data_IF_721054660391
#
_entry.id   IF_721054660391
#
_cell.length_a   1.000
_cell.length_b   1.000
_cell.length_c   1.000
_cell.angle_alpha   90.00
_cell.angle_beta   90.00
_cell.angle_gamma   90.00
#
_symmetry.space_group_name_H-M   'P 1'
#
loop_
_entity.id
_entity.type
_entity.pdbx_description
1 polymer ?
#
# COMPACT_ATOMS: atom_id res chain seq x y z
N UNK A 1 9.62 -5.71 -8.49
CA UNK A 1 10.71 -5.03 -9.02
C UNK A 1 11.60 -4.79 -7.41
N UNK A 2 12.94 -4.44 -6.95
CA UNK A 2 13.25 -3.94 -5.69
C UNK A 2 13.24 -2.48 -5.78
N UNK A 3 13.12 -1.91 -4.72
CA UNK A 3 13.06 -0.53 -4.65
C UNK A 3 14.09 0.10 -5.34
N UNK A 4 15.35 -0.45 -5.38
CA UNK A 4 16.80 0.36 -6.13
C UNK A 4 16.53 0.46 -7.68
N UNK A 5 15.79 -0.60 -7.96
CA UNK A 5 15.53 -1.13 -9.86
C UNK A 5 14.69 0.07 -10.18
N UNK A 6 13.51 0.20 -9.41
CA UNK A 6 12.39 1.07 -9.39
C UNK A 6 13.07 2.73 -9.71
N UNK A 7 13.94 2.94 -8.62
CA UNK A 7 14.33 4.48 -8.61
C UNK A 7 15.39 4.48 -9.53
N UNK A 8 16.50 3.40 -10.02
CA UNK A 8 17.50 3.63 -11.04
C UNK A 8 16.00 3.70 -12.23
N UNK A 9 15.31 3.27 -12.65
CA UNK A 9 14.31 3.50 -13.70
C UNK A 9 14.02 4.88 -13.72
N UNK A 10 13.18 5.17 -12.73
CA UNK A 10 13.15 6.52 -12.46
C UNK A 10 14.14 7.52 -12.24
N UNK A 11 15.30 7.85 -11.90
CA UNK A 11 16.20 8.48 -12.10
C UNK A 11 16.70 8.47 -13.83
N UNK A 12 16.21 7.13 -14.70
CA UNK A 12 16.95 6.87 -15.97
C UNK A 12 15.76 8.29 -16.55
N UNK A 13 14.29 7.80 -16.25
CA UNK A 13 13.69 8.14 -17.22
C UNK A 13 13.61 9.93 -17.23
N UNK A 14 13.45 10.43 -15.60
CA UNK A 14 13.91 11.71 -15.10
C UNK A 14 14.79 12.30 -15.83
N UNK A 15 16.48 12.04 -15.71
CA UNK A 15 17.40 12.38 -16.80
C UNK A 15 17.26 12.48 -17.96
N UNK A 16 16.66 11.47 -19.20
CA UNK A 16 16.21 10.78 -20.48
C UNK A 16 15.32 12.83 -20.90
N UNK A 17 14.21 12.45 -19.83
CA UNK A 17 13.59 13.37 -20.19
C UNK A 17 14.21 15.09 -20.16
N UNK A 18 14.62 15.37 -19.13
CA UNK A 18 15.11 16.59 -18.98
C UNK A 18 16.25 16.68 -20.32
N UNK A 19 16.83 15.89 -20.34
CA UNK A 19 17.69 16.26 -22.04
C UNK A 19 17.11 16.40 -22.91
N UNK A 20 15.96 15.53 -23.30
CA UNK A 20 14.85 15.83 -24.46
C UNK A 20 14.38 17.38 -24.51
N UNK A 21 13.94 17.85 -23.18
CA UNK A 21 13.39 19.34 -23.14
C UNK A 21 14.30 20.48 -23.29
N UNK A 22 15.63 20.01 -22.81
CA UNK A 22 16.78 20.40 -23.07
C UNK A 22 17.46 20.73 -24.74
N UNK A 23 17.10 19.76 -25.25
CA UNK A 23 17.68 20.15 -26.65
C UNK A 23 16.27 20.30 -27.30
N UNK A 24 14.86 20.52 -27.16
CA UNK A 24 13.70 21.18 -27.33
C UNK A 24 13.83 22.72 -27.08
N UNK A 25 14.28 22.82 -25.99
CA UNK A 25 14.60 24.33 -25.86
C UNK A 25 15.43 24.98 -26.39
N UNK A 26 16.55 24.16 -26.43
CA UNK A 26 17.64 25.18 -27.80
C UNK A 26 17.04 24.71 -29.07
N UNK A 27 16.05 23.76 -29.27
CA UNK A 27 15.57 23.81 -31.03
C UNK A 27 14.85 24.88 -31.36
N UNK A 28 13.86 25.14 -30.21
CA UNK A 28 12.94 26.73 -30.57
C UNK A 28 13.59 27.86 -30.53
N UNK A 29 14.23 28.02 -29.54
CA UNK A 29 15.42 29.18 -29.35
C UNK A 29 15.61 29.42 -30.82
N UNK A 30 16.61 28.56 -31.32
CA UNK A 30 17.58 28.70 -32.46
C UNK A 30 16.63 29.08 -33.71
N UNK A 31 15.54 28.36 -33.93
CA UNK A 31 14.40 28.54 -34.83
C UNK A 31 13.96 30.06 -34.60
N UNK A 32 13.38 30.37 -32.94
CA UNK A 32 12.77 31.42 -32.77
C UNK A 32 13.53 32.66 -33.22
N UNK A 33 15.03 32.55 -32.84
CA UNK A 33 16.21 33.54 -33.81
C UNK A 33 15.96 33.84 -34.92
N UNK A 34 15.99 32.55 -35.84
CA UNK A 34 16.35 32.66 -37.21
C UNK A 34 14.78 32.49 -38.01
N UNK A 35 13.91 32.66 -37.65
CA UNK A 35 12.77 32.94 -38.28
C UNK A 35 11.97 34.33 -37.89
N UNK A 36 12.27 34.95 -36.79
CA UNK A 36 11.99 35.96 -36.02
C UNK A 36 10.59 36.12 -35.10
N UNK A 37 10.58 34.90 -35.08
CA UNK A 37 9.30 34.50 -34.16
C UNK A 37 9.57 34.84 -32.36
N UNK A 38 9.15 35.82 -32.35
CA UNK A 38 9.07 36.31 -30.86
C UNK A 38 8.62 35.01 -29.89
N UNK A 39 6.75 34.19 -30.35
CA UNK A 39 6.34 33.71 -29.87
C UNK A 39 7.12 32.36 -29.79
N UNK A 40 8.06 31.79 -30.52
CA UNK A 40 8.60 30.79 -30.21
C UNK A 40 9.84 31.08 -29.69
N UNK A 41 10.28 31.73 -29.68
CA UNK A 41 11.61 32.53 -28.90
C UNK A 41 11.00 32.20 -27.28
N UNK A 42 9.66 33.28 -26.68
CA UNK A 42 9.24 33.31 -25.27
C UNK A 42 8.85 31.34 -24.98
N UNK A 43 8.25 30.64 -25.67
CA UNK A 43 8.27 28.72 -25.61
C UNK A 43 9.63 28.33 -25.36
N UNK A 44 10.41 28.64 -25.89
CA UNK A 44 12.18 27.81 -25.58
C UNK A 44 12.28 28.58 -24.45
N UNK A 45 12.25 30.10 -23.88
CA UNK A 45 12.48 30.21 -22.47
C UNK A 45 11.77 29.81 -21.57
N UNK A 46 10.47 29.48 -21.81
CA UNK A 46 9.96 28.93 -20.58
C UNK A 46 10.29 27.23 -20.76
N UNK A 47 10.29 26.79 -21.97
CA UNK A 47 10.80 25.42 -21.86
C UNK A 47 11.97 25.07 -21.34
N UNK A 48 13.03 26.17 -20.92
CA UNK A 48 14.19 26.35 -20.38
C UNK A 48 13.98 26.35 -19.10
N UNK A 49 12.75 27.19 -18.24
CA UNK A 49 12.70 27.24 -16.96
C UNK A 49 12.09 25.85 -16.70
N UNK A 50 11.14 25.00 -17.82
CA UNK A 50 10.96 23.39 -16.68
C UNK A 50 11.91 22.95 -17.29
N UNK A 51 13.16 22.91 -17.39
CA UNK A 51 14.27 22.02 -16.97
C UNK A 51 14.60 22.27 -15.81
N UNK A 52 14.53 23.02 -14.96
CA UNK A 52 14.87 23.14 -13.53
C UNK A 52 13.93 22.21 -12.66
N UNK A 53 12.53 22.52 -13.25
CA UNK A 53 11.59 21.63 -12.64
C UNK A 53 11.85 20.04 -12.72
N UNK A 54 12.30 19.16 -13.90
CA UNK A 54 12.65 18.08 -14.14
C UNK A 54 13.94 17.79 -13.63
N UNK A 55 15.11 18.76 -13.62
CA UNK A 55 16.28 18.62 -13.03
C UNK A 55 16.09 18.68 -11.50
N UNK A 56 15.21 19.20 -10.79
CA UNK A 56 15.02 19.27 -9.31
C UNK A 56 14.36 17.37 -9.35
N UNK A 57 13.34 16.86 -9.95
CA UNK A 57 12.47 15.61 -9.75
C UNK A 57 14.27 14.68 -10.43
N UNK A 58 15.00 14.86 -10.89
CA UNK A 58 16.20 13.94 -10.99
C UNK A 58 17.21 14.10 -9.60
N UNK A 59 17.36 14.72 -9.51
CA UNK A 59 18.26 15.13 -8.21
C UNK A 59 17.55 14.71 -7.34
N UNK A 60 15.98 15.42 -6.90
CA UNK A 60 15.24 14.34 -5.98
C UNK A 60 15.18 12.91 -5.59
N UNK A 61 14.86 12.39 -7.17
CA UNK A 61 15.02 11.02 -7.00
C UNK A 61 16.39 9.94 -7.17
N UNK A 62 18.18 10.92 -7.22
CA UNK A 62 18.98 10.47 -6.91
C UNK A 62 19.42 10.41 -5.55
N UNK A 63 18.93 11.81 -4.89
CA UNK A 63 19.28 11.55 -3.71
C UNK A 63 18.65 10.90 -2.23
N UNK A 64 17.61 10.24 -3.12
CA UNK A 64 16.44 10.03 -2.01
C UNK A 64 17.21 8.67 -1.48
N UNK A 65 18.07 7.64 -2.48
CA UNK A 65 18.82 6.84 -1.79
C UNK A 65 19.76 6.75 -0.53
N UNK A 66 19.99 7.88 -0.67
CA UNK A 66 21.33 8.30 0.20
C UNK A 66 20.90 8.01 2.08
N UNK A 67 21.67 7.54 3.13
CA UNK A 67 21.29 7.81 3.69
C UNK A 67 22.40 8.51 4.96
N UNK A 68 22.05 9.41 5.63
CA UNK A 68 23.48 9.45 6.50
C UNK A 68 22.97 9.58 7.90
N UNK A 69 24.04 9.61 8.74
CA UNK A 69 23.86 9.64 10.52
C UNK A 69 22.49 10.68 10.93
N UNK A 70 22.37 11.66 10.72
CA UNK A 70 21.17 12.70 10.74
C UNK A 70 20.04 11.98 9.88
N UNK A 71 19.62 10.98 9.03
CA UNK A 71 18.48 10.79 8.56
C UNK A 71 19.04 8.96 8.10
N UNK A 72 18.75 8.33 9.37
CA UNK A 72 19.31 6.99 9.19
C UNK A 72 17.92 6.01 8.47
N UNK A 73 16.97 6.75 8.23
CA UNK A 73 15.88 6.20 7.73
C UNK A 73 15.90 6.86 5.83
N UNK A 74 16.85 7.35 5.45
CA UNK A 74 17.53 7.65 4.46
C UNK A 74 16.77 9.70 4.01
N UNK A 75 16.78 9.81 2.37
CA UNK A 75 15.92 10.80 2.36
C UNK A 75 14.33 10.59 1.16
N UNK A 76 14.15 9.75 1.69
CA UNK A 76 13.01 9.49 0.84
C UNK A 76 11.79 10.70 0.65
N UNK A 77 11.44 11.44 1.96
CA UNK A 77 10.61 12.73 2.00
C UNK A 77 11.38 13.22 0.63
N UNK A 78 12.66 13.58 0.49
CA UNK A 78 13.17 14.54 -0.42
C UNK A 78 12.31 14.58 -1.72
N UNK A 79 11.42 13.32 -2.25
CA UNK A 79 11.01 12.83 -3.60
C UNK A 79 9.55 13.83 -3.67
N UNK A 80 9.01 13.61 -1.86
CA UNK A 80 7.57 14.91 -2.07
C UNK A 80 7.33 15.58 -1.24
N UNK A 81 8.72 16.50 -1.33
CA UNK A 81 9.17 18.01 -0.97
C UNK A 81 9.30 18.32 -2.46
N UNK A 82 10.09 17.64 -3.25
CA UNK A 82 9.96 18.18 -5.12
C UNK A 82 8.71 17.57 -5.90
N UNK A 83 8.08 16.62 -5.46
CA UNK A 83 6.57 16.58 -6.06
C UNK A 83 5.54 18.01 -5.38
N UNK A 84 6.19 18.23 -4.19
CA UNK A 84 5.16 19.83 -3.71
C UNK A 84 6.16 20.87 -4.51
N UNK A 85 7.13 21.09 -4.76
CA UNK A 85 7.70 22.21 -5.33
C UNK A 85 7.20 22.60 -6.61
N UNK A 86 7.25 20.89 -7.46
CA UNK A 86 7.27 20.89 -8.80
C UNK A 86 5.39 21.22 -9.01
N UNK A 87 4.39 20.67 -8.22
CA UNK A 87 2.83 21.09 -7.90
C UNK A 87 2.72 22.35 -7.76
N UNK A 88 3.58 22.95 -7.21
CA UNK A 88 3.46 24.69 -6.69
C UNK A 88 3.79 25.53 -8.33
N UNK A 89 4.80 24.80 -8.61
CA UNK A 89 5.09 25.75 -10.21
C UNK A 89 4.18 25.34 -11.73
N UNK A 90 2.77 24.37 -11.09
CA UNK A 90 2.18 24.15 -12.02
C UNK A 90 0.83 25.41 -11.54
N UNK A 91 0.84 25.35 -10.59
CA UNK A 91 -0.55 26.12 -9.90
C UNK A 91 0.36 27.83 -10.62
N UNK A 92 1.57 27.93 -10.31
CA UNK A 92 1.89 29.14 -11.12
C UNK A 92 1.76 29.37 -12.82
N UNK A 93 1.97 28.03 -13.40
CA UNK A 93 1.38 28.32 -14.67
C UNK A 93 0.37 28.30 -14.48
N UNK A 94 -0.80 27.91 -13.70
CA UNK A 94 -2.23 28.14 -14.56
C UNK A 94 -2.57 29.69 -14.40
N UNK A 95 -2.10 30.05 -13.12
CA UNK A 95 -2.15 31.71 -12.79
C UNK A 95 -1.74 32.83 -13.57
N UNK A 96 -0.58 32.16 -14.56
CA UNK A 96 -0.11 32.85 -15.90
C UNK A 96 -0.95 32.61 -16.55
N UNK A 97 -1.63 31.60 -17.12
CA UNK A 97 -2.43 31.16 -18.29
C UNK A 97 -3.93 31.97 -17.96
N UNK A 98 -4.46 31.85 -17.14
CA UNK A 98 -5.53 32.48 -16.65
C UNK A 98 -5.26 34.29 -16.57
N UNK A 99 -4.29 34.34 -16.42
CA UNK A 99 -4.01 36.00 -16.88
C UNK A 99 -4.02 36.34 -18.35
N UNK A 100 -3.01 35.49 -18.85
CA UNK A 100 -2.91 36.10 -20.49
C UNK A 100 -4.22 35.73 -20.63
N UNK A 101 -5.50 34.67 -20.87
CA UNK A 101 -6.97 34.37 -20.59
C UNK A 101 -7.39 35.96 -20.72
N UNK A 102 -7.65 36.66 -19.58
CA UNK A 102 -7.95 37.76 -19.75
C UNK A 102 -7.74 38.52 -20.23
N UNK A 103 -6.27 39.01 -20.40
CA UNK A 103 -5.52 39.83 -21.04
C UNK A 103 -5.67 40.06 -22.77
N UNK A 104 -6.11 39.06 -23.04
CA UNK A 104 -5.62 38.34 -24.50
C UNK A 104 -4.53 38.22 -25.50
N UNK A 105 -4.17 37.10 -25.93
CA UNK A 105 -2.81 37.30 -26.79
C UNK A 105 -2.92 37.90 -27.39
N UNK A 106 -2.12 39.30 -27.63
CA UNK A 106 -2.09 40.38 -28.50
C UNK A 106 -0.37 40.02 -29.31
N UNK A 107 -0.33 39.33 -30.87
CA UNK A 107 0.95 39.00 -30.80
C UNK A 107 0.41 39.20 -32.02
N UNK A 108 0.55 40.60 -33.23
CA UNK A 108 1.14 40.74 -34.46
C UNK A 108 2.81 40.72 -34.17
N UNK A 109 3.40 39.64 -34.33
CA UNK A 109 4.84 39.55 -35.12
C UNK A 109 4.77 39.19 -36.22
N UNK A 110 5.22 39.83 -37.11
CA UNK A 110 5.42 39.62 -38.77
C UNK A 110 6.82 38.81 -38.38
N UNK A 111 6.28 37.30 -38.69
CA UNK A 111 7.22 36.05 -39.11
C UNK A 111 8.12 36.00 -40.37
N UNK A 112 9.22 36.12 -40.12
CA UNK A 112 9.36 35.76 -41.45
C UNK A 112 9.79 34.54 -42.41
N UNK A 113 10.19 33.27 -41.39
CA UNK A 113 10.08 32.04 -41.69
C UNK A 113 8.77 31.07 -40.52
N UNK A 114 7.71 31.59 -41.20
CA UNK A 114 6.41 30.77 -40.33
C UNK A 114 6.42 29.30 -40.87
N UNK A 115 6.64 28.61 -42.24
CA UNK A 115 6.68 27.19 -41.88
C UNK A 115 7.55 26.37 -40.89
N UNK A 116 8.55 27.27 -40.83
CA UNK A 116 9.57 26.74 -39.99
C UNK A 116 9.33 26.47 -38.56
N UNK A 117 9.31 27.84 -38.05
CA UNK A 117 8.65 27.46 -37.01
C UNK A 117 7.30 27.31 -36.55
N UNK A 118 6.65 26.95 -37.16
CA UNK A 118 5.42 26.25 -36.90
C UNK A 118 5.65 24.36 -37.03
N UNK A 119 6.31 24.06 -37.66
CA UNK A 119 6.90 22.59 -37.57
C UNK A 119 7.68 22.36 -36.48
N UNK A 120 8.49 23.16 -36.43
CA UNK A 120 9.26 23.15 -34.88
C UNK A 120 8.21 23.24 -33.55
N UNK A 121 7.30 23.96 -33.39
CA UNK A 121 6.15 24.33 -32.72
C UNK A 121 5.48 22.86 -32.32
N UNK A 122 4.80 22.44 -33.59
CA UNK A 122 4.01 21.19 -33.88
C UNK A 122 4.75 20.11 -33.27
N UNK A 123 6.08 19.58 -33.49
CA UNK A 123 7.42 19.06 -33.42
C UNK A 123 7.35 18.97 -31.23
N UNK A 124 7.48 19.90 -31.20
CA UNK A 124 7.88 20.09 -29.68
C UNK A 124 6.74 19.99 -28.95
N UNK A 125 4.99 19.85 -29.45
CA UNK A 125 3.72 19.54 -28.86
C UNK A 125 3.72 18.15 -28.72
N UNK A 126 4.32 17.57 -29.92
CA UNK A 126 3.82 15.79 -29.84
C UNK A 126 5.40 15.40 -28.93
N UNK A 127 6.04 16.07 -28.91
CA UNK A 127 7.47 15.58 -28.07
C UNK A 127 7.23 15.94 -26.51
N UNK A 128 7.21 17.07 -26.36
CA UNK A 128 5.88 16.91 -24.61
C UNK A 128 5.82 16.31 -24.48
N UNK A 129 4.18 15.87 -25.09
CA UNK A 129 3.03 14.67 -24.81
C UNK A 129 3.55 13.61 -24.87
N UNK A 130 4.32 13.18 -25.85
CA UNK A 130 5.06 11.79 -25.74
C UNK A 130 6.03 11.92 -24.27
N UNK A 131 6.72 12.80 -23.82
CA UNK A 131 7.20 13.00 -22.48
C UNK A 131 6.39 12.78 -21.54
N UNK A 132 5.38 13.40 -21.33
CA UNK A 132 4.22 13.34 -20.53
C UNK A 132 3.62 12.08 -20.19
N UNK A 133 3.20 11.63 -21.37
CA UNK A 133 3.16 9.85 -21.18
C UNK A 133 4.07 8.85 -20.28
N UNK A 134 5.04 9.07 -20.89
CA UNK A 134 6.04 8.24 -20.51
C UNK A 134 6.73 8.67 -19.06
N UNK A 135 6.21 9.96 -18.88
CA UNK A 135 6.59 10.06 -17.73
C UNK A 135 5.75 9.70 -16.78
N UNK A 136 4.18 9.70 -17.02
CA UNK A 136 3.25 8.96 -15.86
C UNK A 136 3.43 7.69 -15.70
N UNK A 137 3.33 6.69 -17.13
CA UNK A 137 3.49 5.41 -16.97
C UNK A 137 4.81 4.87 -16.26
N UNK A 138 5.90 5.30 -15.97
CA UNK A 138 6.65 4.97 -15.24
C UNK A 138 6.56 5.40 -14.02
N UNK A 139 5.96 6.77 -13.88
CA UNK A 139 6.01 7.28 -12.12
C UNK A 139 4.94 6.51 -11.56
N UNK A 140 3.30 6.09 -12.30
CA UNK A 140 2.52 5.33 -11.69
C UNK A 140 2.94 3.71 -11.18
N UNK A 141 3.78 3.17 -12.19
CA UNK A 141 4.63 2.19 -12.25
C UNK A 141 5.28 2.05 -11.12
N UNK A 142 6.29 2.79 -10.88
CA UNK A 142 7.27 2.75 -9.57
C UNK A 142 6.69 3.48 -8.19
N UNK A 143 5.41 4.32 -8.52
CA UNK A 143 4.57 4.60 -7.25
C UNK A 143 5.75 6.46 -7.04
N UNK A 144 6.36 6.80 -7.87
CA UNK A 144 6.55 8.12 -8.05
C UNK A 144 6.17 9.32 -7.93
N UNK A 145 5.76 9.80 -6.88
CA UNK A 145 5.13 11.04 -6.74
C UNK A 145 5.91 12.28 -7.20
N UNK A 146 6.35 12.94 -7.44
CA UNK A 146 7.88 13.52 -7.81
C UNK A 146 7.29 13.23 -9.65
N UNK A 147 7.79 12.60 -9.93
CA UNK A 147 7.90 11.87 -11.85
C UNK A 147 6.52 11.86 -11.91
N UNK A 148 5.23 11.95 -11.41
CA UNK A 148 3.96 11.90 -11.76
C UNK A 148 3.55 13.58 -11.44
N UNK A 149 4.08 14.16 -10.89
CA UNK A 149 3.75 15.44 -10.97
C UNK A 149 4.45 16.14 -12.21
N UNK A 150 5.82 15.95 -12.57
CA UNK A 150 6.68 16.08 -13.21
C UNK A 150 5.62 15.71 -15.06
N UNK A 151 4.88 14.51 -14.93
CA UNK A 151 4.16 14.41 -16.08
C UNK A 151 3.56 15.64 -16.28
N UNK A 152 2.75 15.73 -14.83
CA UNK A 152 1.55 16.49 -15.23
C UNK A 152 1.85 17.71 -15.16
N UNK A 153 3.27 18.36 -14.72
CA UNK A 153 3.53 19.62 -15.52
C UNK A 153 3.69 19.69 -17.08
N UNK A 154 4.29 18.69 -17.61
CA UNK A 154 5.06 18.45 -19.06
C UNK A 154 3.55 18.56 -19.64
N UNK A 155 2.65 17.81 -19.02
CA UNK A 155 0.95 17.89 -19.75
C UNK A 155 0.48 19.09 -19.83
N UNK A 156 0.61 20.40 -19.15
CA UNK A 156 0.18 21.29 -19.05
C UNK A 156 0.77 22.36 -19.27
N UNK A 157 1.85 21.96 -20.17
CA UNK A 157 2.89 22.64 -21.25
C UNK A 157 2.62 22.36 -22.67
N UNK A 158 2.35 20.91 -22.86
CA UNK A 158 1.70 20.93 -23.99
C UNK A 158 0.23 21.12 -24.05
N UNK A 159 -0.48 21.98 -23.36
CA UNK A 159 -1.45 23.09 -23.55
C UNK A 159 -0.81 24.82 -24.27
N UNK A 160 0.20 24.94 -23.28
CA UNK A 160 0.66 26.26 -23.41
C UNK A 160 1.52 26.55 -24.73
N UNK A 161 2.49 25.59 -25.25
CA UNK A 161 2.72 25.38 -26.58
C UNK A 161 2.19 25.05 -27.59
N UNK A 162 0.86 24.27 -27.01
CA UNK A 162 -0.14 24.88 -28.30
C UNK A 162 -0.88 25.73 -28.67
N UNK A 163 -0.77 26.64 -27.55
CA UNK A 163 -1.16 28.19 -28.12
C UNK A 163 0.23 29.19 -28.86
N UNK A 164 1.02 28.38 -28.51
CA UNK A 164 1.88 28.79 -29.60
C UNK A 164 2.07 28.70 -31.43
N UNK A 165 1.37 27.13 -31.26
CA UNK A 165 1.17 26.91 -32.78
C UNK A 165 0.11 27.21 -33.12
N UNK A 166 -0.55 27.67 -32.59
CA UNK A 166 -1.85 28.40 -32.60
C UNK A 166 -1.75 30.19 -33.15
N UNK A 167 -0.62 30.58 -32.36
CA UNK A 167 -0.33 32.07 -32.72
C UNK A 167 0.36 32.00 -34.13
N UNK A 168 1.49 30.54 -34.35
CA UNK A 168 2.09 30.99 -35.48
C UNK A 168 1.52 30.50 -36.96
N UNK A 169 -0.29 30.01 -36.59
CA UNK A 169 -0.47 29.38 -37.62
C UNK A 169 -1.58 31.21 -38.04
N UNK A 170 -1.80 31.89 -36.74
CA UNK A 170 -2.89 32.71 -36.97
C UNK A 170 -1.97 33.87 -37.71
N UNK A 171 -0.51 34.23 -37.39
CA UNK A 171 0.09 35.01 -37.91
C UNK A 171 0.49 34.60 -39.88
N UNK A 172 0.01 33.38 -39.88
CA UNK A 172 -0.11 33.05 -41.53
C UNK A 172 -1.58 33.18 -41.93
N UNK A 173 -2.32 33.42 -41.30
CA UNK A 173 -3.82 33.22 -41.73
C UNK A 173 -3.78 34.85 -41.87
N UNK A 174 -3.43 35.81 -41.05
CA UNK A 174 -3.70 37.23 -40.61
C UNK A 174 -4.96 36.92 -39.72
N UNK A 175 -4.87 35.83 -38.36
CA UNK A 175 -5.91 36.24 -37.39
C UNK A 175 -5.04 36.14 -36.11
N UNK A 176 -4.74 37.53 -35.54
CA UNK A 176 -4.20 37.54 -34.73
C UNK A 176 -4.64 37.26 -32.94
N UNK A 177 -6.02 36.65 -33.07
CA UNK A 177 -7.07 36.80 -31.64
C UNK A 177 -6.97 35.21 -31.51
N UNK A 178 -6.45 34.90 -30.54
CA UNK A 178 -6.71 33.68 -29.77
C UNK A 178 -7.89 33.77 -28.84
N UNK A 179 -8.51 32.30 -29.09
CA UNK A 179 -10.45 32.69 -28.19
C UNK A 179 -9.94 32.36 -26.30
N UNK A 180 -9.80 33.77 -25.86
CA UNK A 180 -9.76 34.24 -24.35
C UNK A 180 -10.47 33.12 -23.52
N UNK A 181 -11.39 32.66 -24.25
CA UNK A 181 -12.33 31.76 -23.59
C UNK A 181 -11.87 30.07 -22.96
N UNK A 182 -11.38 29.44 -24.55
CA UNK A 182 -10.26 28.67 -24.65
C UNK A 182 -8.85 28.26 -23.62
N UNK A 183 -8.67 29.17 -23.40
CA UNK A 183 -7.27 30.02 -22.31
C UNK A 183 -7.96 29.69 -21.12
N UNK A 184 -8.98 30.30 -20.65
CA UNK A 184 -9.25 30.58 -19.62
C UNK A 184 -9.65 29.09 -19.39
N UNK A 185 -10.86 28.27 -19.48
CA UNK A 185 -10.82 26.74 -19.73
C UNK A 185 -9.94 25.94 -18.94
N UNK A 186 -8.80 26.15 -20.25
CA UNK A 186 -7.71 25.21 -20.09
C UNK A 186 -7.26 26.06 -18.42
N UNK A 187 -6.65 26.98 -18.59
CA UNK A 187 -5.93 27.16 -17.04
C UNK A 187 -6.88 26.83 -16.08
N UNK A 188 -8.27 26.71 -15.70
CA UNK A 188 -8.84 26.45 -14.72
C UNK A 188 -8.55 24.61 -14.73
N UNK A 189 -8.59 24.06 -15.70
CA UNK A 189 -8.01 22.30 -15.71
C UNK A 189 -7.00 22.52 -15.34
N UNK A 190 -5.79 23.00 -15.44
CA UNK A 190 -4.65 23.15 -15.19
C UNK A 190 -3.99 23.70 -13.15
N UNK A 191 -5.33 24.38 -12.93
CA UNK A 191 -5.18 24.73 -11.51
C UNK A 191 -6.21 23.85 -10.94
N UNK A 192 -6.66 23.08 -11.16
CA UNK A 192 -7.57 21.91 -10.72
C UNK A 192 -6.40 20.29 -10.45
N UNK A 193 -5.32 20.77 -11.46
CA UNK A 193 -4.29 19.37 -11.59
C UNK A 193 -3.40 19.99 -10.35
N UNK A 194 -3.29 21.48 -10.47
CA UNK A 194 -1.92 21.61 -9.56
C UNK A 194 -2.21 21.66 -8.09
N UNK A 195 -3.92 21.54 -7.57
CA UNK A 195 -4.35 21.44 -6.47
C UNK A 195 -4.42 20.05 -6.23
N UNK A 196 -4.58 19.33 -6.45
CA UNK A 196 -4.72 17.76 -6.58
C UNK A 196 -3.47 17.49 -6.56
N UNK A 197 -2.25 17.52 -7.12
CA UNK A 197 -1.23 17.02 -6.67
C UNK A 197 -0.54 17.77 -5.46
N UNK A 198 -0.97 18.94 -5.20
CA UNK A 198 -0.35 19.68 -3.95
C UNK A 198 -0.57 19.03 -3.04
N UNK A 199 -1.97 18.84 -2.74
CA UNK A 199 -2.92 17.79 -1.64
C UNK A 199 -2.25 17.02 -1.23
N UNK A 200 -1.63 15.70 -2.23
CA UNK A 200 -1.76 14.43 -2.31
C UNK A 200 0.02 14.48 -1.77
N UNK A 201 0.98 15.52 -2.34
CA UNK A 201 2.26 15.58 -1.80
C UNK A 201 2.05 16.14 -0.01
N UNK A 202 1.11 17.25 0.30
CA UNK A 202 0.92 17.67 1.38
C UNK A 202 0.79 16.86 2.22
N UNK A 203 -0.14 15.83 1.91
CA UNK A 203 -0.75 14.67 2.79
C UNK A 203 0.06 13.75 2.99
N UNK A 204 0.89 13.18 1.94
CA UNK A 204 2.19 12.22 1.92
C UNK A 204 3.11 12.85 2.92
N UNK A 205 3.35 14.27 2.86
CA UNK A 205 4.49 15.36 4.08
C UNK A 205 3.63 14.56 5.36
N UNK A 206 2.79 14.36 5.61
CA UNK A 206 2.03 14.40 6.97
C UNK A 206 2.02 13.26 7.32
N UNK A 207 2.73 12.18 6.36
CA UNK A 207 2.40 11.03 6.64
C UNK A 207 1.13 10.07 6.34
N UNK A 208 -0.11 10.79 5.38
CA UNK A 208 -1.18 10.04 5.30
C UNK A 208 -1.44 8.84 4.42
N UNK A 209 -2.07 7.95 4.96
CA UNK A 209 -2.39 6.63 3.96
C UNK A 209 -3.66 7.37 2.75
N UNK A 210 -3.08 7.12 1.77
CA UNK A 210 -4.37 7.16 0.68
C UNK A 210 -5.50 6.97 -0.17
N UNK A 211 -4.73 5.24 0.17
CA UNK A 211 -5.49 3.60 -0.37
C UNK A 211 -6.47 3.30 0.62
N UNK A 212 -7.63 3.77 1.01
CA UNK A 212 -8.74 2.87 2.25
C UNK A 212 -8.84 1.32 1.69
N UNK A 213 -8.58 1.33 0.37
CA UNK A 213 -8.70 -0.49 0.12
C UNK A 213 -8.19 -1.22 0.01
N UNK A 214 -6.43 -0.62 0.03
CA UNK A 214 -5.38 -1.30 0.10
C UNK A 214 -5.20 -1.93 1.89
N UNK A 215 -5.79 -0.68 2.29
CA UNK A 215 -5.73 -1.34 4.10
C UNK A 215 -6.57 -2.26 4.26
N UNK A 216 -8.22 -1.74 3.83
CA UNK A 216 -9.03 -3.08 4.19
C UNK A 216 -8.70 -4.68 3.38
N UNK A 217 -8.25 -4.66 2.47
CA UNK A 217 -7.34 -6.11 2.39
C UNK A 217 -6.33 -6.54 3.35
N UNK A 218 -5.76 -5.43 3.62
CA UNK A 218 -4.61 -5.63 4.62
C UNK A 218 -5.25 -6.13 6.22
N UNK A 219 -5.88 -5.53 6.32
CA UNK A 219 -6.35 -5.49 8.02
C UNK A 219 -7.22 -7.24 7.60
N UNK A 220 -7.89 -7.52 6.76
CA UNK A 220 -8.62 -8.89 6.54
C UNK A 220 -7.62 -9.73 6.25
N UNK A 221 -6.53 -9.71 6.00
CA UNK A 221 -5.46 -10.63 5.44
C UNK A 221 -5.14 -10.84 6.88
N UNK A 222 -4.45 -10.11 7.47
CA UNK A 222 -3.92 -10.04 8.85
C UNK A 222 -4.74 -10.83 10.19
N UNK A 223 -6.34 -10.33 10.26
CA UNK A 223 -7.12 -10.85 10.81
C UNK A 223 -7.64 -12.33 10.28
N UNK A 224 -6.90 -13.05 9.61
CA UNK A 224 -7.23 -14.19 9.33
C UNK A 224 -5.94 -15.62 9.69
N UNK A 225 -5.07 -14.95 9.55
CA UNK A 225 -3.65 -15.33 10.62
C UNK A 225 -4.18 -16.12 11.91
N UNK A 226 -3.87 -17.30 11.54
CA UNK A 226 -4.18 -18.18 13.33
C UNK A 226 -3.66 -17.50 14.37
N UNK A 227 -3.76 -17.83 15.62
CA UNK A 227 -3.24 -17.43 16.66
C UNK A 227 -3.61 -15.78 17.00
N UNK A 228 -4.04 -14.92 15.75
CA UNK A 228 -4.49 -13.67 16.26
C UNK A 228 -5.99 -13.77 16.80
N UNK A 229 -5.78 -12.71 18.06
CA UNK A 229 -7.02 -12.70 18.66
C UNK A 229 -7.68 -11.93 17.99
N UNK A 230 -7.42 -9.82 17.42
CA UNK A 230 -7.38 -9.04 16.98
C UNK A 230 -6.29 -8.18 16.15
N UNK A 231 -6.41 -7.12 15.63
CA UNK A 231 -5.83 -6.24 14.86
C UNK A 231 -6.49 -5.32 15.00
N UNK A 232 -5.75 -4.39 16.42
CA UNK A 232 -6.24 -2.88 17.12
C UNK A 232 -5.98 -1.87 15.87
N UNK A 233 -4.89 -1.88 15.50
CA UNK A 233 -4.73 -0.78 14.67
C UNK A 233 -3.71 -1.18 13.56
N UNK A 234 -3.52 -0.61 12.48
CA UNK A 234 -2.04 -0.71 11.27
C UNK A 234 -2.64 0.58 10.99
N UNK A 235 -1.17 1.23 10.90
CA UNK A 235 -0.67 2.64 9.86
C UNK A 235 -0.12 2.21 9.16
N UNK A 236 -0.35 2.70 8.24
CA UNK A 236 0.50 2.70 6.98
C UNK A 236 1.27 4.21 6.38
N UNK A 237 2.19 4.11 6.09
CA UNK A 237 3.00 5.79 5.73
C UNK A 237 3.54 5.76 4.59
N UNK A 238 3.36 6.36 3.46
CA UNK A 238 4.14 6.71 2.50
C UNK A 238 5.39 7.52 2.61
N UNK A 239 6.97 7.04 2.18
CA UNK A 239 8.11 7.90 1.89
C UNK A 239 8.80 7.85 0.95
N UNK A 240 8.51 8.61 -0.41
CA UNK A 240 8.76 8.70 -1.61
C UNK A 240 8.70 7.38 -2.00
N UNK A 241 9.13 6.78 -2.77
CA UNK A 241 8.94 5.51 -3.16
C UNK A 241 8.79 4.07 -2.18
N UNK A 242 8.50 4.03 -1.12
CA UNK A 242 8.96 3.41 0.17
C UNK A 242 7.56 3.42 1.00
N UNK A 243 7.02 2.20 1.70
CA UNK A 243 6.08 2.07 2.31
C UNK A 243 6.67 1.98 4.23
N UNK A 244 6.28 2.44 4.98
CA UNK A 244 6.08 2.13 6.33
C UNK A 244 5.16 1.88 7.08
N UNK A 245 5.09 0.68 8.10
CA UNK A 245 3.99 0.37 8.76
C UNK A 245 4.31 -0.04 10.53
N UNK A 246 2.92 0.12 10.96
CA UNK A 246 3.25 0.00 12.57
C UNK A 246 1.69 -0.98 12.93
N UNK A 247 1.86 -2.16 13.04
CA UNK A 247 0.93 -3.05 13.18
C UNK A 247 0.25 -2.99 14.78
N UNK A 248 -0.55 -3.28 15.49
CA UNK A 248 -0.79 -3.34 16.90
C UNK A 248 -1.86 -4.80 16.61
N UNK A 249 -1.42 -5.78 17.06
CA UNK A 249 -1.78 -6.98 17.23
C UNK A 249 -2.39 -7.60 18.29
N UNK A 250 -3.77 -8.02 18.90
CA UNK A 250 -3.85 -8.59 20.12
C UNK A 250 -3.41 -10.07 20.39
N UNK A 251 -2.76 -10.78 20.95
CA UNK A 251 -2.53 -12.76 21.12
C UNK A 251 -3.07 -12.85 22.56
N UNK A 252 -3.11 -14.06 22.86
CA UNK A 252 -3.52 -14.63 24.15
C UNK A 252 -1.91 -14.49 25.18
N UNK A 253 -2.71 -14.29 26.63
CA UNK A 253 -1.71 -13.79 27.46
C UNK A 253 -0.38 -14.22 27.82
N UNK A 254 -0.72 -15.67 27.19
CA UNK A 254 0.09 -16.76 27.87
C UNK A 254 1.34 -16.87 26.64
N UNK A 255 1.09 -16.14 25.56
CA UNK A 255 1.51 -16.74 23.64
C UNK A 255 3.46 -16.64 24.49
N UNK A 256 4.37 -17.85 23.55
CA UNK A 256 5.79 -17.45 23.79
C UNK A 256 6.56 -16.56 22.66
N UNK A 257 7.45 -16.01 23.04
CA UNK A 257 8.30 -15.24 22.34
C UNK A 257 8.53 -16.18 20.81
N UNK A 258 8.67 -17.33 21.16
CA UNK A 258 8.97 -17.72 19.55
C UNK A 258 7.61 -17.18 18.74
N UNK A 259 6.33 -17.80 19.50
CA UNK A 259 5.12 -17.59 18.62
C UNK A 259 5.18 -16.00 18.10
N UNK A 260 5.32 -15.11 18.94
CA UNK A 260 5.12 -13.73 18.29
C UNK A 260 6.22 -13.11 17.80
N UNK A 261 7.12 -13.59 17.58
CA UNK A 261 7.94 -13.81 16.22
C UNK A 261 7.48 -14.02 15.09
N UNK A 262 7.01 -15.36 14.86
CA UNK A 262 6.09 -16.18 14.19
C UNK A 262 5.19 -15.58 13.38
N UNK A 263 4.17 -15.38 13.89
CA UNK A 263 3.14 -13.61 14.19
C UNK A 263 3.66 -12.73 13.33
N UNK A 264 4.57 -12.07 13.87
CA UNK A 264 5.37 -10.63 13.60
C UNK A 264 5.97 -11.26 12.10
N UNK A 265 6.33 -12.39 11.68
CA UNK A 265 6.39 -12.51 10.30
C UNK A 265 5.61 -13.09 9.42
N UNK A 266 4.37 -13.54 9.82
CA UNK A 266 3.26 -13.49 9.07
C UNK A 266 2.28 -12.72 8.51
N UNK A 267 2.18 -11.74 9.85
CA UNK A 267 1.94 -9.91 9.52
C UNK A 267 2.64 -9.35 8.32
N UNK A 268 3.80 -9.33 8.51
CA UNK A 268 4.86 -8.18 7.49
C UNK A 268 4.67 -9.08 6.05
N UNK A 269 4.36 -10.31 6.37
CA UNK A 269 4.33 -11.30 4.75
C UNK A 269 2.87 -11.02 4.04
N UNK A 270 1.95 -11.42 4.91
CA UNK A 270 0.63 -10.46 4.43
C UNK A 270 0.70 -9.00 4.08
N UNK A 271 1.39 -8.06 4.63
CA UNK A 271 1.19 -6.59 4.56
C UNK A 271 2.16 -6.62 3.25
N UNK A 272 3.27 -7.11 3.24
CA UNK A 272 4.55 -7.07 1.57
C UNK A 272 3.78 -7.34 0.30
N UNK A 273 2.52 -8.47 0.62
CA UNK A 273 1.65 -9.00 -0.08
C UNK A 273 0.93 -8.03 -0.97
N UNK A 274 0.11 -7.36 -0.27
CA UNK A 274 -0.51 -6.08 -0.97
C UNK A 274 0.40 -4.93 -1.62
N UNK A 275 0.99 -4.47 -0.30
CA UNK A 275 2.46 -3.30 -0.75
C UNK A 275 4.00 -4.04 -0.96
N UNK A 276 4.10 -4.14 -2.03
CA UNK A 276 5.33 -4.36 -2.94
C UNK A 276 6.66 -3.99 -2.13
N UNK A 277 6.31 -2.68 -2.15
CA UNK A 277 7.46 -1.27 -1.47
C UNK A 277 7.35 -1.10 -0.20
N UNK A 278 7.03 -1.96 0.46
CA UNK A 278 6.89 -2.46 2.21
C UNK A 278 8.60 -2.58 2.34
N UNK A 279 9.10 -1.10 3.12
CA UNK A 279 10.69 -1.44 3.15
C UNK A 279 10.58 -1.85 4.93
N UNK A 280 9.58 -1.13 5.81
CA UNK A 280 9.79 -1.78 7.03
C UNK A 280 7.97 -1.49 7.85
N UNK A 281 7.69 -2.56 8.64
CA UNK A 281 6.61 -2.89 9.58
C UNK A 281 7.24 -2.83 11.13
N UNK A 282 6.83 -2.44 11.67
CA UNK A 282 6.91 -3.03 13.24
C UNK A 282 5.62 -3.35 13.68
N UNK A 283 5.77 -4.39 13.92
CA UNK A 283 4.58 -5.24 14.95
C UNK A 283 4.38 -5.24 16.80
N UNK A 284 3.95 -4.26 16.93
CA UNK A 284 3.20 -3.88 18.22
C UNK A 284 2.59 -5.43 18.73
N UNK A 285 2.82 -6.14 19.83
CA UNK A 285 2.28 -7.20 20.73
C UNK A 285 1.42 -7.03 21.73
N UNK A 286 0.18 -6.85 21.89
CA UNK A 286 -0.35 -6.93 22.98
C UNK A 286 -1.17 -8.27 23.41
N UNK A 287 -0.50 -8.55 24.65
CA UNK A 287 -1.01 -10.16 25.37
C UNK A 287 -2.68 -9.01 26.33
N UNK A 288 -3.58 -10.06 25.96
CA UNK A 288 -5.01 -9.84 26.37
C UNK A 288 -5.30 -11.24 26.55
N UNK A 289 -6.81 -11.03 28.00
CA UNK A 289 -7.50 -12.23 27.62
C UNK A 289 -8.48 -12.55 26.87
N UNK A 290 -8.67 -14.09 26.16
CA UNK A 290 -9.30 -14.47 25.62
C UNK A 290 -10.90 -14.21 26.58
N UNK A 291 -11.91 -13.84 25.84
CA UNK A 291 -13.19 -14.17 26.53
C UNK A 291 -14.31 -15.00 26.39
N UNK A 292 -13.98 -15.62 24.17
CA UNK A 292 -14.56 -16.33 23.40
C UNK A 292 -13.74 -17.59 23.40
N UNK A 293 -14.54 -18.97 23.58
CA UNK A 293 -13.96 -20.05 23.85
C UNK A 293 -14.59 -21.18 22.68
N UNK A 294 -13.99 -21.53 21.67
CA UNK A 294 -14.15 -22.96 21.49
C UNK A 294 -14.14 -24.16 22.10
N UNK A 295 -13.99 -24.42 22.84
CA UNK A 295 -14.17 -25.32 23.63
C UNK A 295 -14.40 -26.76 22.89
N UNK A 296 -13.34 -27.28 22.58
CA UNK A 296 -13.40 -28.93 21.74
C UNK A 296 -13.01 -30.19 23.32
N UNK A 297 -14.05 -31.17 23.38
CA UNK A 297 -13.98 -31.84 24.60
C UNK A 297 -14.29 -33.81 23.81
N UNK A 298 -12.99 -34.28 23.71
CA UNK A 298 -13.52 -35.93 23.99
C UNK A 298 -14.59 -36.88 24.29
N UNK A 299 -15.44 -37.34 23.97
CA UNK A 299 -16.50 -38.07 24.63
C UNK A 299 -17.13 -39.29 24.23
N UNK A 300 -17.47 -40.35 24.61
CA UNK A 300 -17.65 -41.46 24.64
C UNK A 300 -18.89 -41.73 23.96
N UNK A 301 -19.74 -40.70 23.70
CA UNK A 301 -20.94 -40.99 23.74
C UNK A 301 -21.95 -39.82 22.76
N UNK A 302 -23.33 -39.30 22.79
CA UNK A 302 -23.53 -38.54 21.36
C UNK A 302 -24.87 -37.51 22.60
N UNK A 303 -24.42 -37.93 23.76
CA UNK A 303 -25.27 -37.42 25.34
C UNK A 303 -25.42 -35.69 25.12
N UNK A 304 -24.88 -35.00 24.31
CA UNK A 304 -24.22 -33.57 24.34
C UNK A 304 -23.70 -33.39 25.67
N UNK A 305 -23.94 -32.15 26.57
CA UNK A 305 -23.62 -32.24 28.19
C UNK A 305 -22.96 -33.25 28.65
N UNK A 306 -24.00 -34.62 28.84
CA UNK A 306 -24.10 -35.45 29.74
C UNK A 306 -23.34 -36.30 29.09
N UNK A 307 -22.45 -36.39 28.00
CA UNK A 307 -21.58 -37.00 27.52
C UNK A 307 -20.76 -37.36 28.66
N UNK A 308 -20.38 -38.47 28.67
CA UNK A 308 -19.21 -39.58 29.42
C UNK A 308 -17.87 -39.17 28.42
N UNK A 309 -16.84 -38.81 29.18
CA UNK A 309 -15.38 -38.38 28.57
C UNK A 309 -14.59 -39.29 28.69
N UNK A 310 -13.69 -39.35 26.87
CA UNK A 310 -12.47 -40.08 26.80
C UNK A 310 -11.46 -39.95 27.46
N UNK A 311 -11.02 -41.14 28.16
CA UNK A 311 -9.75 -41.29 28.81
C UNK A 311 -8.13 -40.81 27.45
N UNK A 312 -8.68 -41.26 26.44
CA UNK A 312 -8.05 -40.60 25.47
C UNK A 312 -8.33 -40.00 24.02
N UNK A 313 -7.35 -39.08 23.93
CA UNK A 313 -8.13 -38.13 22.74
C UNK A 313 -7.82 -39.09 21.24
N UNK A 314 -7.15 -39.91 21.01
CA UNK A 314 -6.94 -40.58 19.46
C UNK A 314 -8.37 -41.70 19.79
N UNK A 315 -9.08 -41.95 20.40
CA UNK A 315 -10.29 -43.22 20.64
C UNK A 315 -10.96 -42.83 20.83
N UNK A 316 -11.39 -41.32 21.14
CA UNK A 316 -12.92 -41.21 21.79
C UNK A 316 -13.38 -41.10 20.36
N UNK A 317 -14.65 -42.05 20.22
CA UNK A 317 -15.68 -42.11 19.00
C UNK A 317 -16.23 -40.78 19.10
N UNK A 318 -16.72 -39.60 19.80
CA UNK A 318 -17.12 -37.51 19.31
C UNK A 318 -16.24 -37.15 19.81
N UNK A 319 -16.24 -36.05 19.18
CA UNK A 319 -16.12 -34.73 19.98
C UNK A 319 -17.12 -33.82 20.26
N UNK A 320 -17.19 -33.22 21.71
CA UNK A 320 -18.06 -32.31 21.69
C UNK A 320 -17.23 -30.85 21.55
N UNK A 321 -18.25 -30.25 20.91
CA UNK A 321 -17.19 -28.17 20.59
C UNK A 321 -18.70 -27.80 21.61
N UNK A 322 -18.06 -27.13 22.16
CA UNK A 322 -19.17 -26.02 22.82
C UNK A 322 -18.22 -24.22 22.58
N UNK A 323 -19.23 -23.55 22.18
CA UNK A 323 -19.14 -22.09 22.33
C UNK A 323 -19.65 -21.36 23.80
N UNK A 324 -18.61 -20.79 24.78
CA UNK A 324 -18.31 -20.35 25.93
C UNK A 324 -17.98 -18.98 25.49
N UNK A 325 -18.96 -17.86 25.41
CA UNK A 325 -18.61 -16.42 25.62
C UNK A 325 -18.84 -15.78 27.07
N UNK A 326 -18.08 -15.35 27.46
CA UNK A 326 -17.82 -14.47 28.67
C UNK A 326 -17.85 -15.18 30.18
N UNK A 327 -17.74 -16.56 29.64
CA UNK A 327 -18.22 -17.40 30.99
C UNK A 327 -19.21 -18.33 30.90
N UNK A 328 -20.07 -18.37 29.76
CA UNK A 328 -21.37 -18.30 29.79
C UNK A 328 -21.13 -19.37 28.34
N UNK A 329 -21.99 -20.72 28.43
CA UNK A 329 -21.92 -21.84 27.98
C UNK A 329 -23.11 -21.70 26.59
N UNK A 330 -22.52 -21.70 25.78
CA UNK A 330 -23.90 -21.44 24.36
C UNK A 330 -23.74 -22.99 23.60
N UNK A 331 -24.01 -22.65 22.48
CA UNK A 331 -24.45 -23.79 21.70
C UNK A 331 -23.49 -25.11 21.41
N UNK A 332 -23.81 -25.91 21.17
CA UNK A 332 -22.68 -27.49 21.45
C UNK A 332 -22.89 -27.73 20.01
N UNK A 333 -22.07 -28.80 19.78
CA UNK A 333 -22.05 -29.60 18.36
C UNK A 333 -21.34 -30.66 18.45
N UNK A 334 -21.90 -31.97 18.22
CA UNK A 334 -21.37 -33.05 18.50
C UNK A 334 -21.25 -33.43 16.90
N UNK A 335 -19.57 -33.89 17.04
CA UNK A 335 -19.01 -34.43 15.55
C UNK A 335 -18.30 -36.26 16.10
N UNK A 336 -18.43 -36.87 14.85
CA UNK A 336 -18.29 -38.00 15.07
C UNK A 336 -16.36 -38.16 14.80
N UNK A 337 -15.68 -38.92 15.34
CA UNK A 337 -14.47 -39.05 15.20
C UNK A 337 -14.13 -40.62 14.16
N UNK A 338 -14.30 -40.15 12.92
CA UNK A 338 -14.01 -41.24 11.78
C UNK A 338 -12.93 -42.22 11.75
N UNK A 339 -11.70 -41.44 12.64
CA UNK A 339 -10.42 -42.34 12.79
C UNK A 339 -10.28 -43.13 14.44
N UNK A 340 -11.51 -43.23 15.20
CA UNK A 340 -10.89 -43.39 16.80
C UNK A 340 -10.36 -45.05 16.59
N UNK A 341 -11.17 -45.68 15.41
CA UNK A 341 -10.35 -47.36 15.36
C UNK A 341 -9.14 -47.30 14.79
N UNK A 342 -8.26 -46.10 14.36
CA UNK A 342 -7.19 -46.18 13.27
C UNK A 342 -5.96 -46.48 14.42
N UNK A 343 -5.25 -47.69 14.03
CA UNK A 343 -4.28 -48.04 14.79
C UNK A 343 -2.85 -47.38 14.49
N UNK A 344 -3.20 -46.26 13.77
CA UNK A 344 -2.26 -44.96 13.03
C UNK A 344 -2.07 -44.03 13.50
N UNK A 345 -1.51 -43.39 14.47
CA UNK A 345 -1.90 -41.89 14.06
C UNK A 345 -2.73 -41.20 14.70
N UNK A 346 -3.93 -42.03 15.42
CA UNK A 346 -5.45 -41.90 15.76
C UNK A 346 -5.32 -40.28 16.32
N UNK A 347 -3.92 -39.87 17.17
CA UNK A 347 -4.36 -39.12 18.23
C UNK A 347 -3.85 -38.05 17.20
N UNK A 348 -3.28 -38.12 16.19
CA UNK A 348 -2.71 -36.85 15.10
C UNK A 348 -4.05 -36.44 14.23
N UNK A 349 -4.64 -37.38 14.25
CA UNK A 349 -5.69 -37.43 13.09
C UNK A 349 -7.33 -36.79 13.51
N UNK A 350 -7.62 -36.67 15.41
CA UNK A 350 -8.09 -36.25 16.41
C UNK A 350 -7.74 -35.09 16.81
N UNK A 351 -6.32 -34.67 16.69
CA UNK A 351 -5.77 -33.15 16.31
C UNK A 351 -6.16 -32.44 15.20
N UNK A 352 -6.22 -32.98 14.00
CA UNK A 352 -6.50 -32.48 12.65
C UNK A 352 -8.00 -32.23 12.79
N UNK A 353 -8.75 -32.62 13.03
CA UNK A 353 -10.30 -32.74 13.57
C UNK A 353 -10.74 -31.73 14.30
N UNK A 354 -9.97 -31.55 15.40
CA UNK A 354 -9.98 -30.48 16.37
C UNK A 354 -10.06 -28.89 15.66
N UNK A 355 -8.68 -28.87 14.53
CA UNK A 355 -8.12 -27.86 13.81
C UNK A 355 -9.21 -27.14 12.91
N UNK A 356 -9.86 -28.50 12.54
CA UNK A 356 -10.81 -27.87 10.82
C UNK A 356 -11.55 -27.43 12.02
N UNK A 357 -12.22 -28.02 12.87
CA UNK A 357 -13.41 -27.63 13.36
C UNK A 357 -13.04 -26.64 14.84
N UNK A 358 -12.17 -25.67 14.21
CA UNK A 358 -11.34 -24.00 14.75
C UNK A 358 -11.89 -23.93 16.30
N UNK A 359 -11.39 -25.48 16.57
CA UNK A 359 -11.51 -25.45 18.48
C UNK A 359 -10.02 -24.19 18.54
N UNK A 360 -10.58 -23.57 20.06
CA UNK A 360 -8.98 -22.87 20.13
C UNK A 360 -8.97 -23.69 21.57
N UNK A 361 -9.72 -24.11 21.93
CA UNK A 361 -9.16 -24.84 23.49
C UNK A 361 -9.69 -26.47 23.78
N UNK A 362 -8.66 -27.29 24.18
CA UNK A 362 -9.04 -28.81 24.48
C UNK A 362 -9.22 -29.58 25.20
N UNK A 363 -10.02 -29.50 25.92
CA UNK A 363 -9.78 -30.04 26.97
C UNK A 363 -9.64 -31.20 27.58
N UNK A 364 -8.76 -32.03 28.15
CA UNK A 364 -8.25 -34.18 27.77
C UNK A 364 -7.29 -34.09 29.13
N UNK A 365 -8.07 -35.48 29.44
CA UNK A 365 -6.80 -36.02 30.65
C UNK A 365 -5.40 -35.93 30.18
N UNK A 366 -4.94 -36.63 29.01
CA UNK A 366 -4.05 -36.43 28.46
C UNK A 366 -3.52 -36.43 27.06
N UNK A 367 -2.59 -35.84 26.65
CA UNK A 367 -2.09 -35.60 25.15
C UNK A 367 -0.66 -36.13 24.83
N UNK A 368 -0.38 -37.13 23.54
CA UNK A 368 0.77 -37.65 23.81
C UNK A 368 1.75 -36.29 22.71
N UNK A 369 2.63 -36.81 22.49
CA UNK A 369 3.54 -36.05 22.26
C UNK A 369 3.46 -35.17 20.51
N UNK A 370 3.15 -36.25 19.73
CA UNK A 370 2.63 -35.68 18.33
C UNK A 370 1.61 -34.58 18.53
N UNK A 371 0.54 -35.24 18.92
CA UNK A 371 -1.05 -34.24 18.83
C UNK A 371 -0.46 -33.09 19.79
N UNK A 372 -0.08 -33.05 21.21
CA UNK A 372 0.09 -31.39 21.80
C UNK A 372 1.07 -30.68 20.45
N UNK A 373 1.97 -31.30 20.13
CA UNK A 373 3.00 -29.90 19.38
C UNK A 373 1.89 -29.64 18.05
N UNK A 374 0.81 -30.47 17.46
CA UNK A 374 0.38 -30.05 16.39
C UNK A 374 -0.73 -29.23 17.01
N UNK A 375 -1.21 -29.58 18.03
CA UNK A 375 -2.35 -28.51 18.38
C UNK A 375 -1.58 -26.98 18.91
N UNK A 376 -0.53 -27.15 19.72
CA UNK A 376 0.15 -25.87 20.04
C UNK A 376 0.58 -25.29 18.76
N UNK A 377 1.18 -25.57 17.70
CA UNK A 377 1.18 -24.86 16.85
C UNK A 377 0.45 -24.30 15.71
N UNK A 378 -1.23 -24.70 16.13
CA UNK A 378 -2.15 -24.24 15.49
C UNK A 378 -3.08 -23.66 16.61
N UNK A 379 -2.55 -22.60 17.82
CA UNK A 379 -2.59 -21.64 18.82
C UNK A 379 -3.97 -22.18 19.29
N UNK A 380 -4.01 -23.82 19.96
CA UNK A 380 -4.89 -24.35 20.68
C UNK A 380 -4.38 -24.70 21.97
N UNK A 381 -5.54 -23.92 22.53
CA UNK A 381 -4.89 -23.70 24.13
C UNK A 381 -5.39 -25.42 24.62
N UNK A 382 -4.36 -26.41 25.53
CA UNK A 382 -4.37 -27.62 25.91
C UNK A 382 -5.12 -27.57 27.96
N UNK A 383 -6.20 -27.71 28.15
CA UNK A 383 -6.39 -27.86 29.54
C UNK A 383 -6.27 -29.15 29.60
N UNK A 384 -5.83 -29.23 30.91
CA UNK A 384 -6.05 -30.91 32.19
C UNK A 384 -7.24 -31.01 32.79
N UNK A 385 -7.94 -32.08 32.58
CA UNK A 385 -9.15 -32.46 33.13
C UNK A 385 -8.93 -33.10 34.22
N UNK A 386 -8.95 -32.80 35.47
CA UNK A 386 -8.98 -33.18 36.93
C UNK A 386 -9.56 -34.77 36.78
N UNK A 387 -8.75 -35.71 37.38
CA UNK A 387 -9.42 -36.65 38.13
C UNK A 387 -11.09 -36.98 39.05
N UNK A 388 -11.54 -37.57 38.77
CA UNK A 388 -13.26 -37.25 39.22
C UNK A 388 -13.92 -36.54 38.67
N UNK A 389 -13.48 -36.13 37.71
CA UNK A 389 -14.47 -35.35 36.36
C UNK A 389 -14.68 -36.77 35.64
N UNK A 390 -16.08 -36.75 35.18
CA UNK A 390 -16.87 -37.82 34.34
C UNK A 390 -17.47 -37.46 32.93
N UNK A 391 -18.25 -36.17 33.15
CA UNK A 391 -19.20 -35.95 32.39
C UNK A 391 -18.41 -33.96 31.70
N UNK A 392 -19.09 -34.29 30.33
CA UNK A 392 -18.82 -32.73 29.64
C UNK A 392 -19.21 -31.88 30.64
N UNK A 393 -20.38 -31.76 31.46
CA UNK A 393 -21.07 -30.76 32.08
C UNK A 393 -20.25 -30.16 33.55
N UNK A 394 -20.08 -31.13 34.45
CA UNK A 394 -18.68 -30.88 35.43
C UNK A 394 -17.59 -30.29 34.54
N UNK A 395 -16.98 -30.38 33.42
CA UNK A 395 -15.83 -29.82 33.03
C UNK A 395 -16.07 -28.54 32.74
N UNK A 396 -17.33 -28.11 32.13
CA UNK A 396 -18.06 -26.56 31.91
C UNK A 396 -18.14 -26.16 32.93
N UNK A 397 -18.64 -26.70 33.94
CA UNK A 397 -18.83 -25.65 34.87
C UNK A 397 -17.33 -25.74 36.01
N UNK A 398 -16.49 -26.29 35.96
CA UNK A 398 -15.03 -26.02 36.22
C UNK A 398 -14.31 -25.17 35.52
N UNK A 399 -14.47 -24.86 34.28
CA UNK A 399 -13.62 -24.60 32.86
C UNK A 399 -12.59 -23.48 32.91
N UNK A 400 -12.99 -22.24 34.41
CA UNK A 400 -12.31 -21.08 34.28
C UNK A 400 -10.86 -21.55 35.23
N UNK A 401 -11.22 -22.68 35.95
CA UNK A 401 -10.08 -23.49 37.34
C UNK A 401 -9.64 -24.55 36.58
N UNK A 402 -9.53 -25.06 35.26
CA UNK A 402 -8.66 -25.94 34.17
C UNK A 402 -7.15 -25.42 34.66
N UNK A 403 -5.84 -26.29 35.04
CA UNK A 403 -4.84 -26.15 34.72
C UNK A 403 -4.58 -26.08 33.40
N UNK A 404 -3.29 -25.28 32.23
CA UNK A 404 -2.66 -25.82 31.30
C UNK A 404 -1.73 -26.67 31.31
N UNK A 405 -1.83 -27.75 30.26
CA UNK A 405 -0.92 -28.90 30.58
C UNK A 405 0.28 -28.16 28.91
N UNK A 406 1.42 -27.88 29.98
CA UNK A 406 2.10 -27.39 29.30
C UNK A 406 4.07 -28.25 28.89
N UNK A 407 3.63 -28.95 29.30
CA UNK A 407 4.21 -30.41 28.39
C UNK A 407 3.44 -31.95 28.36
N UNK A 408 3.74 -32.83 27.15
CA UNK A 408 2.78 -33.73 26.66
C UNK A 408 2.98 -34.80 27.79
N UNK A 409 2.59 -35.73 27.98
CA UNK A 409 1.82 -37.42 28.27
C UNK A 409 3.42 -38.33 27.72
N UNK A 410 4.27 -38.89 28.01
CA UNK A 410 5.93 -39.09 27.88
C UNK A 410 4.67 -40.80 27.26
#
# INVERSE_FOLDING_TARGET
>A
MNTQENLELGVKTSRNATLALAFLAFLKGAVGIYSGSTVLFADAVHTGLDIFASLAVWIGLKISLKSSKHFPYGYYKAENIIALFVSLLILLSGVELLREGFTGVNTTAQIEFQGLALVTAVFSVLTIYGLSIYKRNIGTKINSQSLIADAVHSYTDVFSSMIVVVAVLGSMLGVSKLDSLGTIAISLLIFKMGIESARDAVLTLMDAWLDEDESERIKKDIRNIPGLIDLEDLKLRKSGLVVFGEATVEVEGETDLKRVELLSKEIKTAVKKEVENLEHIVVNVKPVQRKNFRLALPVLDNNGFQAKLSEHLGKAPYFLFVEIEEGKVGDNQIVENRFFNSEKKGGMKAADLIIREKANVLAVRNVGEGPYYMLRDNFIKILQIPDGVDTAREVLDRFQNLEEITVPAK
#
